data_IF_978826951676
#
_entry.id   IF_978826951676
#
_cell.length_a   1.000
_cell.length_b   1.000
_cell.length_c   1.000
_cell.angle_alpha   90.00
_cell.angle_beta   90.00
_cell.angle_gamma   90.00
#
_symmetry.space_group_name_H-M   'P 1'
#
loop_
_entity.id
_entity.type
_entity.pdbx_description
1 polymer ?
2 non-polymer ?
3 non-polymer ?
4 non-polymer ?
5 water ?
#
# COMPACT_ATOMS: atom_id res chain seq x y z
N UNK A 23 25.59 12.85 -7.23
CA UNK A 23 24.65 13.76 -6.58
C UNK A 23 24.72 15.16 -7.21
N UNK A 24 23.68 15.53 -7.97
CA UNK A 24 23.60 16.83 -8.61
C UNK A 24 22.35 17.57 -8.17
N UNK A 25 21.97 17.29 -6.94
CA UNK A 25 20.75 17.81 -6.33
C UNK A 25 21.05 19.12 -5.61
N UNK A 26 20.10 20.04 -5.68
CA UNK A 26 20.19 21.24 -4.87
C UNK A 26 20.10 20.89 -3.38
N UNK A 27 20.48 21.87 -2.56
CA UNK A 27 20.36 21.66 -1.12
C UNK A 27 18.92 21.48 -0.70
N UNK A 28 17.99 22.17 -1.36
CA UNK A 28 16.58 21.98 -1.05
C UNK A 28 16.13 20.58 -1.42
N UNK A 29 16.66 20.03 -2.51
CA UNK A 29 16.29 18.67 -2.91
C UNK A 29 16.82 17.66 -1.91
N UNK A 30 18.09 17.79 -1.54
CA UNK A 30 18.66 16.90 -0.53
C UNK A 30 17.98 17.06 0.81
N UNK A 31 17.50 18.27 1.13
CA UNK A 31 16.70 18.40 2.34
C UNK A 31 15.43 17.57 2.22
N UNK A 32 14.77 17.67 1.07
CA UNK A 32 13.51 16.99 0.85
C UNK A 32 13.65 15.49 1.04
N UNK A 33 14.70 14.90 0.47
CA UNK A 33 14.90 13.46 0.57
C UNK A 33 15.22 13.05 2.01
N UNK A 34 16.06 13.85 2.68
CA UNK A 34 16.43 13.57 4.06
C UNK A 34 15.20 13.55 4.98
N UNK A 35 14.30 14.53 4.81
CA UNK A 35 13.11 14.53 5.66
C UNK A 35 12.22 13.33 5.36
N UNK A 36 12.05 12.97 4.08
CA UNK A 36 11.23 11.80 3.76
C UNK A 36 11.87 10.52 4.30
N UNK A 37 13.17 10.35 4.11
CA UNK A 37 13.83 9.18 4.66
C UNK A 37 13.68 9.15 6.18
N UNK A 38 13.74 10.32 6.83
CA UNK A 38 13.62 10.37 8.28
C UNK A 38 12.24 9.94 8.73
N UNK A 39 11.20 10.45 8.07
CA UNK A 39 9.84 10.05 8.41
C UNK A 39 9.63 8.55 8.20
N UNK A 40 10.20 8.03 7.11
CA UNK A 40 10.06 6.60 6.82
C UNK A 40 10.71 5.78 7.90
N UNK A 41 11.95 6.12 8.25
CA UNK A 41 12.68 5.43 9.30
C UNK A 41 11.91 5.42 10.61
N UNK A 42 11.19 6.50 10.92
CA UNK A 42 10.54 6.59 12.21
C UNK A 42 9.17 5.91 12.23
N UNK A 43 8.58 5.58 11.09
CA UNK A 43 7.20 5.14 11.09
C UNK A 43 6.96 3.86 10.30
N UNK A 44 7.97 3.27 9.69
CA UNK A 44 7.78 2.01 8.98
C UNK A 44 8.46 0.94 9.85
N UNK A 45 7.65 0.08 10.44
CA UNK A 45 8.11 -1.04 11.27
C UNK A 45 8.41 -2.20 10.33
N UNK A 46 9.63 -2.17 9.77
CA UNK A 46 9.95 -3.11 8.69
C UNK A 46 9.92 -4.56 9.16
N UNK A 47 10.15 -4.82 10.43
CA UNK A 47 10.07 -6.17 10.97
C UNK A 47 8.71 -6.51 11.55
N UNK A 48 7.74 -5.58 11.53
CA UNK A 48 6.41 -5.83 12.06
C UNK A 48 6.46 -6.31 13.52
N UNK A 49 7.41 -5.79 14.30
CA UNK A 49 7.51 -6.18 15.71
C UNK A 49 6.28 -5.77 16.50
N UNK A 50 5.65 -4.64 16.16
CA UNK A 50 4.55 -4.13 16.98
C UNK A 50 3.17 -4.44 16.39
N UNK A 51 3.09 -5.39 15.46
CA UNK A 51 1.78 -5.86 14.98
C UNK A 51 1.43 -7.06 15.84
N UNK A 52 0.56 -6.87 16.83
CA UNK A 52 0.21 -7.89 17.81
C UNK A 52 -1.30 -7.88 18.04
N UNK A 53 -1.80 -8.93 18.70
CA UNK A 53 -3.20 -9.07 19.10
C UNK A 53 -4.16 -9.20 17.93
N UNK A 54 -3.70 -9.65 16.77
CA UNK A 54 -4.57 -9.71 15.61
C UNK A 54 -5.41 -10.98 15.65
N UNK A 55 -6.58 -10.89 15.02
CA UNK A 55 -7.42 -12.07 14.83
C UNK A 55 -6.83 -13.01 13.76
N UNK A 56 -7.28 -14.26 13.80
CA UNK A 56 -6.82 -15.35 12.95
C UNK A 56 -7.99 -16.22 12.58
N UNK A 57 -7.95 -16.87 11.41
CA UNK A 57 -9.06 -17.74 11.01
C UNK A 57 -9.25 -18.87 12.01
N UNK A 58 -10.52 -19.14 12.34
CA UNK A 58 -10.85 -20.00 13.47
C UNK A 58 -10.40 -21.44 13.30
N UNK A 59 -10.50 -22.17 14.40
CA UNK A 59 -10.15 -23.59 14.45
C UNK A 59 -11.42 -24.43 14.59
N UNK A 78 -28.25 -11.00 -5.17
CA UNK A 78 -27.76 -12.38 -5.20
C UNK A 78 -26.72 -12.51 -6.30
N UNK A 79 -26.78 -11.62 -7.29
CA UNK A 79 -25.65 -11.42 -8.19
C UNK A 79 -24.61 -10.50 -7.56
N UNK A 80 -25.02 -9.73 -6.53
CA UNK A 80 -24.05 -9.07 -5.67
C UNK A 80 -23.10 -10.08 -5.07
N UNK A 81 -23.54 -11.34 -5.02
CA UNK A 81 -22.91 -12.42 -4.29
C UNK A 81 -21.86 -13.17 -5.12
N UNK A 82 -22.23 -13.60 -6.34
CA UNK A 82 -21.23 -14.09 -7.28
C UNK A 82 -20.16 -13.05 -7.53
N UNK A 83 -20.48 -11.77 -7.37
CA UNK A 83 -19.48 -10.71 -7.49
C UNK A 83 -18.55 -10.68 -6.28
N UNK A 84 -19.12 -10.75 -5.07
CA UNK A 84 -18.30 -10.77 -3.86
C UNK A 84 -17.43 -12.01 -3.82
N UNK A 85 -18.00 -13.16 -4.24
CA UNK A 85 -17.20 -14.37 -4.38
C UNK A 85 -16.12 -14.19 -5.45
N UNK A 86 -16.47 -13.54 -6.56
CA UNK A 86 -15.46 -13.15 -7.54
C UNK A 86 -14.42 -12.22 -6.91
N UNK A 87 -14.87 -11.24 -6.15
CA UNK A 87 -13.95 -10.31 -5.51
C UNK A 87 -12.96 -11.03 -4.59
N UNK A 88 -13.46 -11.93 -3.74
CA UNK A 88 -12.61 -12.51 -2.70
C UNK A 88 -11.54 -13.42 -3.29
N UNK A 89 -11.94 -14.45 -4.03
CA UNK A 89 -11.01 -15.50 -4.47
C UNK A 89 -9.90 -14.99 -5.40
N UNK A 90 -9.88 -13.69 -5.72
CA UNK A 90 -8.81 -13.17 -6.56
C UNK A 90 -7.46 -13.14 -5.84
N UNK A 91 -7.45 -13.33 -4.51
CA UNK A 91 -6.22 -13.33 -3.74
C UNK A 91 -6.28 -14.47 -2.73
N UNK A 92 -5.64 -15.60 -3.06
CA UNK A 92 -5.61 -16.78 -2.19
C UNK A 92 -4.18 -16.97 -1.68
N UNK A 93 -3.98 -16.78 -0.38
CA UNK A 93 -2.65 -16.91 0.21
C UNK A 93 -2.70 -17.88 1.39
N UNK A 94 -1.60 -18.57 1.57
CA UNK A 94 -1.35 -19.30 2.80
C UNK A 94 -0.58 -18.41 3.77
N UNK A 95 -0.72 -18.71 5.05
CA UNK A 95 -0.27 -17.85 6.12
C UNK A 95 0.68 -18.61 7.03
N UNK A 96 1.82 -18.00 7.36
CA UNK A 96 2.81 -18.66 8.18
C UNK A 96 3.20 -17.75 9.34
N UNK A 97 3.33 -18.33 10.53
CA UNK A 97 3.63 -17.60 11.76
C UNK A 97 4.79 -18.27 12.47
N UNK A 98 5.94 -17.60 12.52
CA UNK A 98 7.13 -18.15 13.17
C UNK A 98 7.12 -17.73 14.64
N UNK A 99 7.28 -18.69 15.53
CA UNK A 99 7.29 -18.38 16.94
C UNK A 99 8.65 -17.89 17.39
N UNK A 100 8.64 -17.05 18.42
CA UNK A 100 9.88 -16.55 19.04
C UNK A 100 10.74 -17.68 19.59
N UNK A 101 10.20 -18.91 19.58
CA UNK A 101 10.84 -20.10 20.12
C UNK A 101 11.27 -21.09 19.05
N UNK A 102 10.94 -20.85 17.78
CA UNK A 102 11.29 -21.76 16.72
C UNK A 102 10.13 -22.56 16.16
N UNK A 103 9.01 -22.63 16.86
CA UNK A 103 7.83 -23.28 16.33
C UNK A 103 7.25 -22.50 15.14
N UNK A 104 6.48 -23.20 14.31
CA UNK A 104 5.84 -22.61 13.15
C UNK A 104 4.36 -23.03 13.11
N UNK A 105 3.47 -22.05 13.09
CA UNK A 105 2.07 -22.28 12.76
C UNK A 105 1.84 -21.94 11.29
N UNK A 106 1.00 -22.74 10.62
CA UNK A 106 0.84 -22.61 9.19
C UNK A 106 -0.61 -22.81 8.79
N UNK A 107 -1.13 -21.92 7.95
CA UNK A 107 -2.54 -21.94 7.58
C UNK A 107 -2.67 -22.03 6.07
N UNK A 108 -3.32 -23.12 5.59
CA UNK A 108 -3.76 -23.25 4.20
C UNK A 108 -5.27 -23.07 4.12
N UNK A 109 -5.77 -22.27 3.17
CA UNK A 109 -7.18 -21.83 3.22
C UNK A 109 -8.12 -22.81 2.55
N UNK A 110 -9.43 -22.64 2.75
CA UNK A 110 -10.40 -23.54 2.13
C UNK A 110 -10.60 -23.25 0.65
N UNK A 111 -10.91 -24.31 -0.09
CA UNK A 111 -11.42 -24.12 -1.45
C UNK A 111 -12.79 -23.46 -1.38
N UNK A 112 -13.13 -22.70 -2.42
CA UNK A 112 -14.43 -22.05 -2.47
C UNK A 112 -15.53 -23.09 -2.60
N UNK A 113 -16.53 -23.03 -1.69
CA UNK A 113 -17.60 -24.03 -1.64
C UNK A 113 -18.98 -23.40 -1.50
N UNK A 114 -19.17 -22.16 -1.96
CA UNK A 114 -20.49 -21.55 -2.06
C UNK A 114 -21.09 -21.02 -0.77
N UNK A 115 -20.32 -20.95 0.31
CA UNK A 115 -20.83 -20.44 1.58
C UNK A 115 -19.94 -19.40 2.22
N UNK A 116 -20.09 -19.20 3.54
CA UNK A 116 -19.35 -18.20 4.31
C UNK A 116 -17.85 -18.56 4.57
N UNK A 117 -17.23 -19.56 3.94
CA UNK A 117 -15.84 -19.92 4.20
C UNK A 117 -14.85 -18.97 3.53
N UNK A 118 -15.31 -18.16 2.58
CA UNK A 118 -14.46 -17.14 1.95
C UNK A 118 -14.24 -15.94 2.85
N UNK A 119 -14.95 -15.88 3.98
CA UNK A 119 -14.91 -14.76 4.91
C UNK A 119 -14.00 -15.00 6.10
N UNK A 120 -13.35 -16.16 6.19
CA UNK A 120 -12.61 -16.51 7.39
C UNK A 120 -11.33 -15.71 7.54
N UNK A 121 -10.79 -15.18 6.46
CA UNK A 121 -9.58 -14.38 6.50
C UNK A 121 -9.81 -12.87 6.66
N UNK A 122 -11.04 -12.38 6.48
CA UNK A 122 -11.28 -10.93 6.52
C UNK A 122 -10.92 -10.26 7.84
N UNK A 123 -11.21 -10.81 9.01
CA UNK A 123 -10.81 -10.07 10.23
C UNK A 123 -9.31 -9.89 10.33
N UNK A 124 -8.52 -10.89 9.93
CA UNK A 124 -7.07 -10.73 9.95
C UNK A 124 -6.60 -9.67 8.95
N UNK A 125 -7.13 -9.70 7.72
CA UNK A 125 -6.80 -8.64 6.75
C UNK A 125 -7.09 -7.27 7.34
N UNK A 126 -8.22 -7.13 8.02
CA UNK A 126 -8.59 -5.84 8.58
C UNK A 126 -7.62 -5.40 9.67
N UNK A 127 -7.18 -6.33 10.52
CA UNK A 127 -6.24 -5.96 11.56
C UNK A 127 -4.90 -5.55 10.97
N UNK A 128 -4.44 -6.26 9.92
CA UNK A 128 -3.19 -5.88 9.26
C UNK A 128 -3.34 -4.53 8.56
N UNK A 129 -4.42 -4.35 7.78
CA UNK A 129 -4.67 -3.08 7.12
C UNK A 129 -4.63 -1.94 8.12
N UNK A 130 -5.26 -2.14 9.27
CA UNK A 130 -5.34 -1.09 10.27
C UNK A 130 -3.95 -0.75 10.80
N UNK A 131 -3.17 -1.78 11.16
CA UNK A 131 -1.80 -1.58 11.58
C UNK A 131 -0.99 -0.81 10.54
N UNK A 132 -1.11 -1.18 9.25
CA UNK A 132 -0.38 -0.44 8.21
C UNK A 132 -0.85 0.99 8.12
N UNK A 133 -2.16 1.20 8.24
CA UNK A 133 -2.71 2.54 8.12
C UNK A 133 -2.16 3.47 9.20
N UNK A 134 -1.95 2.94 10.40
CA UNK A 134 -1.41 3.78 11.47
C UNK A 134 0.00 4.26 11.13
N UNK A 135 0.86 3.34 10.67
CA UNK A 135 2.19 3.74 10.26
C UNK A 135 2.16 4.80 9.16
N UNK A 136 1.24 4.66 8.22
CA UNK A 136 1.08 5.60 7.12
C UNK A 136 0.63 6.97 7.64
N UNK A 137 -0.30 6.99 8.60
CA UNK A 137 -0.75 8.27 9.16
C UNK A 137 0.39 8.96 9.89
N UNK A 138 1.16 8.20 10.69
CA UNK A 138 2.33 8.72 11.38
C UNK A 138 3.36 9.25 10.40
N UNK A 139 3.56 8.55 9.28
CA UNK A 139 4.47 9.02 8.25
C UNK A 139 4.08 10.43 7.76
N UNK A 140 2.81 10.62 7.41
CA UNK A 140 2.37 11.94 6.93
C UNK A 140 2.57 13.00 8.00
N UNK A 141 2.21 12.70 9.25
CA UNK A 141 2.27 13.69 10.34
C UNK A 141 3.69 14.19 10.59
N UNK A 142 4.70 13.36 10.39
CA UNK A 142 6.07 13.80 10.57
C UNK A 142 6.54 14.76 9.47
N UNK A 143 5.93 14.73 8.28
CA UNK A 143 6.39 15.53 7.15
C UNK A 143 5.95 16.99 7.30
N UNK A 144 6.92 17.90 7.25
CA UNK A 144 6.63 19.33 7.42
C UNK A 144 5.65 19.85 6.37
N UNK A 145 5.89 19.56 5.09
CA UNK A 145 4.96 20.01 4.05
C UNK A 145 3.54 19.54 4.34
N UNK A 146 3.38 18.34 4.92
CA UNK A 146 2.04 17.85 5.23
C UNK A 146 1.45 18.59 6.43
N UNK A 147 2.27 18.84 7.45
CA UNK A 147 1.80 19.54 8.64
C UNK A 147 1.35 20.96 8.32
N UNK A 148 2.02 21.63 7.39
CA UNK A 148 1.63 22.99 7.06
C UNK A 148 0.31 23.06 6.29
N UNK A 149 -0.25 21.94 5.89
CA UNK A 149 -1.51 22.09 5.19
C UNK A 149 -2.64 22.26 6.20
N UNK A 150 -3.75 22.88 5.78
CA UNK A 150 -4.94 22.90 6.65
C UNK A 150 -5.37 21.48 6.99
N UNK A 151 -6.02 21.35 8.15
CA UNK A 151 -6.29 20.01 8.67
C UNK A 151 -7.34 19.30 7.83
N UNK A 152 -8.25 20.03 7.20
CA UNK A 152 -9.24 19.38 6.34
C UNK A 152 -8.60 18.79 5.10
N UNK A 153 -7.45 19.32 4.67
CA UNK A 153 -6.77 18.75 3.52
C UNK A 153 -5.86 17.60 3.91
N UNK A 154 -5.20 17.70 5.06
CA UNK A 154 -4.53 16.54 5.61
C UNK A 154 -5.44 15.31 5.59
N UNK A 155 -6.69 15.49 6.02
CA UNK A 155 -7.63 14.37 6.09
C UNK A 155 -8.00 13.92 4.69
N UNK A 156 -8.38 14.85 3.82
CA UNK A 156 -8.73 14.49 2.44
C UNK A 156 -7.59 13.73 1.75
N UNK A 157 -6.35 14.21 1.92
CA UNK A 157 -5.19 13.53 1.33
C UNK A 157 -4.96 12.14 1.93
N UNK A 158 -5.03 12.01 3.27
CA UNK A 158 -4.85 10.69 3.86
C UNK A 158 -5.92 9.72 3.36
N UNK A 159 -7.19 10.14 3.36
CA UNK A 159 -8.25 9.31 2.81
C UNK A 159 -7.94 8.89 1.37
N UNK A 160 -7.27 9.75 0.59
CA UNK A 160 -7.05 9.44 -0.80
C UNK A 160 -5.90 8.48 -1.05
N UNK A 161 -4.87 8.48 -0.19
CA UNK A 161 -3.60 7.84 -0.51
C UNK A 161 -3.20 6.71 0.44
N UNK A 162 -3.86 6.59 1.60
CA UNK A 162 -3.53 5.54 2.57
C UNK A 162 -3.35 4.16 1.93
N UNK A 163 -4.31 3.71 1.13
CA UNK A 163 -4.21 2.42 0.46
C UNK A 163 -2.97 2.36 -0.44
N UNK A 164 -2.71 3.42 -1.21
CA UNK A 164 -1.57 3.41 -2.13
C UNK A 164 -0.24 3.38 -1.37
N UNK A 165 -0.14 4.14 -0.29
CA UNK A 165 1.12 4.13 0.46
C UNK A 165 1.35 2.78 1.11
N UNK A 166 0.26 2.13 1.54
CA UNK A 166 0.39 0.79 2.10
C UNK A 166 0.88 -0.20 1.05
N UNK A 167 0.32 -0.13 -0.16
CA UNK A 167 0.79 -1.00 -1.24
C UNK A 167 2.27 -0.75 -1.54
N UNK A 168 2.68 0.53 -1.57
CA UNK A 168 4.08 0.85 -1.81
C UNK A 168 4.97 0.30 -0.69
N UNK A 169 4.54 0.41 0.57
CA UNK A 169 5.35 -0.17 1.65
C UNK A 169 5.40 -1.69 1.56
N UNK A 170 4.30 -2.32 1.16
CA UNK A 170 4.25 -3.77 1.08
C UNK A 170 5.17 -4.32 0.00
N UNK A 171 5.40 -3.54 -1.06
CA UNK A 171 6.28 -3.99 -2.14
C UNK A 171 7.73 -4.14 -1.68
N UNK A 172 8.16 -3.38 -0.68
CA UNK A 172 9.54 -3.50 -0.20
C UNK A 172 9.78 -4.76 0.63
N UNK A 173 8.74 -5.42 1.15
CA UNK A 173 8.91 -6.71 1.82
C UNK A 173 8.41 -7.87 0.95
N UNK A 174 8.12 -7.61 -0.34
CA UNK A 174 7.65 -8.64 -1.26
C UNK A 174 8.83 -9.39 -1.88
N UNK A 175 8.73 -10.70 -1.94
CA UNK A 175 9.77 -11.58 -2.48
C UNK A 175 9.22 -12.14 -3.78
N UNK A 176 9.66 -11.61 -4.91
CA UNK A 176 9.04 -11.98 -6.17
C UNK A 176 9.53 -13.33 -6.68
N UNK A 177 10.65 -13.83 -6.16
CA UNK A 177 11.09 -15.17 -6.53
C UNK A 177 10.22 -16.25 -5.89
N UNK A 178 9.68 -16.00 -4.70
CA UNK A 178 8.87 -16.98 -3.98
C UNK A 178 7.40 -16.60 -3.86
N UNK A 179 6.98 -15.46 -4.39
CA UNK A 179 5.59 -15.04 -4.28
C UNK A 179 5.14 -14.72 -2.87
N UNK A 180 6.01 -14.11 -2.07
CA UNK A 180 5.82 -14.03 -0.63
C UNK A 180 6.00 -12.61 -0.10
N UNK A 181 5.03 -12.15 0.67
CA UNK A 181 5.22 -10.94 1.47
C UNK A 181 5.79 -11.36 2.81
N UNK A 182 7.04 -10.99 3.06
CA UNK A 182 7.78 -11.37 4.26
C UNK A 182 7.68 -10.24 5.27
N UNK A 183 6.76 -10.38 6.23
CA UNK A 183 6.48 -9.35 7.23
C UNK A 183 6.97 -9.80 8.59
N UNK A 184 8.28 -9.84 8.75
CA UNK A 184 8.81 -10.24 10.05
C UNK A 184 8.54 -11.71 10.36
N UNK A 185 7.87 -11.97 11.49
CA UNK A 185 7.64 -13.33 11.98
C UNK A 185 6.56 -14.03 11.20
N UNK A 186 6.20 -13.47 10.06
CA UNK A 186 4.87 -13.63 9.52
C UNK A 186 4.98 -13.51 8.00
N UNK A 187 4.43 -14.48 7.28
CA UNK A 187 4.62 -14.61 5.84
C UNK A 187 3.28 -14.88 5.14
N UNK A 188 3.07 -14.22 4.02
CA UNK A 188 1.85 -14.39 3.22
C UNK A 188 2.30 -14.89 1.85
N UNK A 189 2.13 -16.18 1.62
CA UNK A 189 2.63 -16.83 0.42
C UNK A 189 1.48 -17.02 -0.57
N UNK A 190 1.70 -16.68 -1.83
CA UNK A 190 0.68 -16.89 -2.84
C UNK A 190 0.55 -18.38 -3.12
N UNK A 191 -0.69 -18.83 -3.27
CA UNK A 191 -1.00 -20.25 -3.39
C UNK A 191 -1.25 -20.61 -4.84
N UNK A 192 -0.60 -21.68 -5.32
CA UNK A 192 -0.85 -22.23 -6.65
C UNK A 192 -2.34 -22.48 -6.89
N UNK A 197 -0.33 -19.36 -11.79
CA UNK A 197 1.07 -19.61 -12.14
C UNK A 197 1.62 -18.43 -12.93
N UNK A 198 1.06 -18.25 -14.12
CA UNK A 198 1.08 -16.97 -14.84
C UNK A 198 -0.31 -16.40 -15.02
N UNK A 199 -1.35 -17.23 -14.86
CA UNK A 199 -2.71 -16.72 -14.63
C UNK A 199 -2.77 -15.85 -13.40
N UNK A 200 -1.86 -16.06 -12.43
CA UNK A 200 -1.83 -15.23 -11.23
C UNK A 200 -1.52 -13.78 -11.56
N UNK A 201 -0.61 -13.54 -12.51
CA UNK A 201 -0.20 -12.19 -12.88
C UNK A 201 -1.30 -11.43 -13.62
N UNK A 202 -2.41 -12.10 -13.91
CA UNK A 202 -3.55 -11.41 -14.48
C UNK A 202 -4.27 -10.55 -13.46
N UNK A 203 -4.17 -10.89 -12.18
CA UNK A 203 -4.71 -10.04 -11.13
C UNK A 203 -3.92 -8.73 -11.08
N UNK A 204 -4.56 -7.57 -11.27
CA UNK A 204 -3.78 -6.32 -11.44
C UNK A 204 -2.95 -5.97 -10.22
N UNK A 205 -3.50 -6.17 -9.02
CA UNK A 205 -2.73 -5.96 -7.80
C UNK A 205 -1.46 -6.80 -7.81
N UNK A 206 -1.55 -8.04 -8.30
CA UNK A 206 -0.37 -8.90 -8.30
C UNK A 206 0.59 -8.51 -9.42
N UNK A 207 0.06 -8.09 -10.57
CA UNK A 207 0.95 -7.66 -11.66
C UNK A 207 1.71 -6.41 -11.25
N UNK A 208 1.02 -5.51 -10.53
CA UNK A 208 1.67 -4.30 -10.03
C UNK A 208 2.85 -4.61 -9.12
N UNK A 209 2.68 -5.57 -8.18
CA UNK A 209 3.76 -5.87 -7.25
C UNK A 209 4.96 -6.49 -7.97
N UNK A 210 4.72 -7.43 -8.90
CA UNK A 210 5.85 -7.99 -9.65
C UNK A 210 6.55 -6.93 -10.49
N UNK A 211 5.78 -6.10 -11.20
CA UNK A 211 6.41 -5.12 -12.06
C UNK A 211 7.21 -4.11 -11.24
N UNK A 212 6.60 -3.55 -10.19
CA UNK A 212 7.32 -2.62 -9.32
C UNK A 212 8.60 -3.23 -8.75
N UNK A 213 8.55 -4.52 -8.40
CA UNK A 213 9.76 -5.14 -7.83
C UNK A 213 10.86 -5.28 -8.88
N UNK A 214 10.49 -5.51 -10.14
CA UNK A 214 11.50 -5.69 -11.18
C UNK A 214 12.32 -4.42 -11.41
N UNK A 215 11.77 -3.24 -11.10
CA UNK A 215 12.52 -2.01 -11.34
C UNK A 215 13.66 -1.83 -10.36
N UNK A 216 13.72 -2.63 -9.28
CA UNK A 216 14.83 -2.62 -8.32
C UNK A 216 15.08 -1.23 -7.73
N UNK A 217 14.04 -0.63 -7.17
CA UNK A 217 14.18 0.74 -6.74
C UNK A 217 14.98 0.83 -5.43
N UNK A 218 15.58 2.00 -5.21
CA UNK A 218 16.25 2.35 -3.97
C UNK A 218 15.23 2.80 -2.92
N UNK A 219 15.67 2.79 -1.65
CA UNK A 219 14.82 3.28 -0.56
C UNK A 219 14.39 4.72 -0.83
N UNK A 220 15.29 5.55 -1.36
CA UNK A 220 14.95 6.93 -1.64
C UNK A 220 13.83 7.04 -2.69
N UNK A 221 13.85 6.17 -3.69
CA UNK A 221 12.83 6.26 -4.74
C UNK A 221 11.46 5.84 -4.22
N UNK A 222 11.40 4.81 -3.36
CA UNK A 222 10.14 4.41 -2.75
C UNK A 222 9.52 5.54 -1.94
N UNK A 223 10.32 6.26 -1.13
CA UNK A 223 9.73 7.29 -0.28
C UNK A 223 9.30 8.49 -1.12
N UNK A 224 10.03 8.79 -2.21
CA UNK A 224 9.55 9.86 -3.11
C UNK A 224 8.26 9.43 -3.81
N UNK A 225 8.14 8.14 -4.14
CA UNK A 225 6.85 7.65 -4.66
C UNK A 225 5.73 7.84 -3.64
N UNK A 226 6.00 7.58 -2.36
CA UNK A 226 5.00 7.82 -1.33
C UNK A 226 4.59 9.29 -1.30
N UNK A 227 5.58 10.19 -1.33
CA UNK A 227 5.30 11.62 -1.31
C UNK A 227 4.42 12.04 -2.48
N UNK A 228 4.83 11.69 -3.69
CA UNK A 228 4.09 12.06 -4.88
C UNK A 228 2.64 11.61 -4.79
N UNK A 229 2.41 10.39 -4.30
CA UNK A 229 1.05 9.88 -4.25
C UNK A 229 0.25 10.47 -3.09
N UNK A 230 0.93 10.75 -1.96
CA UNK A 230 0.26 11.41 -0.83
C UNK A 230 -0.19 12.82 -1.20
N UNK A 231 0.69 13.59 -1.83
CA UNK A 231 0.41 14.96 -2.26
C UNK A 231 -0.19 14.98 -3.68
N UNK A 232 -1.37 14.36 -3.80
CA UNK A 232 -2.07 14.32 -5.08
C UNK A 232 -3.15 15.39 -5.10
N UNK A 233 -3.03 16.43 -5.91
CA UNK A 233 -3.94 17.57 -5.79
C UNK A 233 -5.41 17.25 -6.10
N UNK A 234 -5.70 16.13 -6.76
CA UNK A 234 -7.04 15.82 -7.22
C UNK A 234 -7.75 14.77 -6.37
N UNK A 235 -7.45 14.69 -5.11
CA UNK A 235 -8.26 13.78 -4.32
C UNK A 235 -9.58 14.47 -3.96
N UNK A 236 -10.66 13.70 -3.83
CA UNK A 236 -11.91 14.27 -3.31
C UNK A 236 -11.71 15.16 -2.09
N UNK A 237 -12.25 16.38 -2.17
CA UNK A 237 -12.32 17.25 -1.01
C UNK A 237 -11.07 18.05 -0.72
N UNK A 238 -10.11 18.07 -1.61
CA UNK A 238 -8.89 18.85 -1.39
C UNK A 238 -9.21 20.31 -1.68
N UNK A 239 -8.89 21.19 -0.74
CA UNK A 239 -9.13 22.61 -0.94
C UNK A 239 -7.92 23.32 -1.53
N UNK A 240 -6.76 23.22 -0.89
CA UNK A 240 -5.53 23.82 -1.38
C UNK A 240 -5.00 23.13 -2.63
N UNK A 241 -5.85 23.00 -3.66
CA UNK A 241 -5.45 22.38 -4.92
C UNK A 241 -4.09 22.87 -5.41
N UNK A 242 -3.91 24.19 -5.50
CA UNK A 242 -2.69 24.73 -6.10
C UNK A 242 -1.46 24.45 -5.24
N UNK A 243 -1.60 24.52 -3.91
CA UNK A 243 -0.48 24.25 -3.03
C UNK A 243 -0.05 22.78 -3.17
N UNK A 244 -1.00 21.87 -3.00
CA UNK A 244 -0.69 20.45 -3.09
C UNK A 244 -0.02 20.15 -4.43
N UNK A 245 -0.51 20.78 -5.50
CA UNK A 245 -0.01 20.50 -6.84
C UNK A 245 1.41 21.00 -7.03
N UNK A 246 1.77 22.10 -6.37
CA UNK A 246 3.15 22.57 -6.47
C UNK A 246 4.09 21.71 -5.64
N UNK A 247 3.62 21.26 -4.47
CA UNK A 247 4.39 20.31 -3.67
C UNK A 247 4.66 19.04 -4.45
N UNK A 248 3.61 18.48 -5.07
CA UNK A 248 3.75 17.29 -5.89
C UNK A 248 4.80 17.48 -6.97
N UNK A 249 4.74 18.59 -7.69
CA UNK A 249 5.70 18.82 -8.77
C UNK A 249 7.13 18.86 -8.22
N UNK A 250 7.33 19.42 -7.03
CA UNK A 250 8.67 19.42 -6.45
C UNK A 250 9.12 18.01 -6.09
N UNK A 251 8.23 17.18 -5.52
CA UNK A 251 8.64 15.81 -5.19
C UNK A 251 8.97 15.04 -6.46
N UNK A 252 8.19 15.25 -7.52
CA UNK A 252 8.50 14.59 -8.79
C UNK A 252 9.81 15.09 -9.39
N UNK A 253 10.05 16.41 -9.37
CA UNK A 253 11.30 16.96 -9.89
C UNK A 253 12.50 16.40 -9.13
N UNK A 254 12.37 16.29 -7.80
CA UNK A 254 13.46 15.69 -7.02
C UNK A 254 13.73 14.26 -7.47
N UNK A 255 12.67 13.50 -7.74
CA UNK A 255 12.87 12.10 -8.11
C UNK A 255 13.53 11.99 -9.49
N UNK A 256 13.04 12.75 -10.48
CA UNK A 256 13.70 12.79 -11.77
C UNK A 256 15.17 13.16 -11.62
N UNK A 257 15.47 14.16 -10.78
CA UNK A 257 16.86 14.58 -10.59
C UNK A 257 17.68 13.51 -9.86
N UNK A 258 17.10 12.85 -8.86
CA UNK A 258 17.81 11.78 -8.18
C UNK A 258 18.19 10.67 -9.15
N UNK A 259 17.26 10.32 -10.05
CA UNK A 259 17.53 9.23 -10.98
C UNK A 259 18.65 9.62 -11.94
N UNK A 260 18.60 10.86 -12.45
CA UNK A 260 19.61 11.31 -13.40
C UNK A 260 20.99 11.44 -12.77
N UNK A 261 21.06 11.62 -11.46
CA UNK A 261 22.34 11.76 -10.79
C UNK A 261 22.91 10.44 -10.27
N UNK A 262 22.10 9.39 -10.09
CA UNK A 262 22.63 8.20 -9.45
C UNK A 262 22.36 6.91 -10.21
N UNK A 263 21.81 6.98 -11.43
CA UNK A 263 21.52 5.78 -12.22
C UNK A 263 21.81 6.06 -13.69
N UNK A 264 23.07 5.91 -14.12
CA UNK A 264 23.43 6.20 -15.52
C UNK A 264 23.28 5.02 -16.47
N UNK A 265 22.96 3.83 -15.96
CA UNK A 265 22.99 2.61 -16.76
C UNK A 265 21.90 2.61 -17.83
N UNK A 266 22.20 2.09 -19.02
CA UNK A 266 21.17 1.85 -20.04
C UNK A 266 19.97 1.04 -19.56
N UNK A 267 20.09 0.39 -18.40
CA UNK A 267 18.95 -0.35 -17.87
C UNK A 267 17.96 0.54 -17.13
N UNK A 268 18.35 1.77 -16.78
CA UNK A 268 17.47 2.70 -16.10
C UNK A 268 17.08 3.87 -16.97
N UNK A 269 17.24 3.72 -18.28
CA UNK A 269 16.71 4.72 -19.19
C UNK A 269 15.19 4.74 -19.06
N UNK A 270 14.61 5.94 -19.02
CA UNK A 270 13.18 6.14 -18.86
C UNK A 270 12.66 5.66 -17.50
N UNK A 271 13.56 5.33 -16.55
CA UNK A 271 13.11 4.83 -15.24
C UNK A 271 12.12 5.79 -14.58
N UNK A 272 12.42 7.09 -14.61
CA UNK A 272 11.50 8.07 -14.01
C UNK A 272 10.11 7.96 -14.62
N UNK A 273 10.01 7.74 -15.94
CA UNK A 273 8.70 7.65 -16.57
C UNK A 273 8.01 6.33 -16.28
N UNK A 274 8.75 5.23 -16.18
CA UNK A 274 8.14 3.98 -15.73
C UNK A 274 7.53 4.14 -14.35
N UNK A 275 8.25 4.81 -13.43
CA UNK A 275 7.73 5.04 -12.10
C UNK A 275 6.42 5.85 -12.16
N UNK A 276 6.38 6.91 -12.97
CA UNK A 276 5.14 7.69 -13.01
C UNK A 276 3.99 6.88 -13.58
N UNK A 277 4.28 5.98 -14.54
CA UNK A 277 3.23 5.11 -15.08
C UNK A 277 2.72 4.16 -13.99
N UNK A 278 3.61 3.60 -13.18
CA UNK A 278 3.19 2.70 -12.10
C UNK A 278 2.33 3.45 -11.09
N UNK A 279 2.66 4.71 -10.82
CA UNK A 279 1.81 5.47 -9.91
C UNK A 279 0.43 5.69 -10.49
N UNK A 280 0.32 5.76 -11.83
CA UNK A 280 -0.99 5.92 -12.45
C UNK A 280 -1.79 4.61 -12.38
N UNK A 281 -1.14 3.50 -12.69
CA UNK A 281 -1.78 2.22 -12.46
C UNK A 281 -2.22 2.08 -11.01
N UNK A 282 -1.36 2.49 -10.06
CA UNK A 282 -1.68 2.22 -8.66
C UNK A 282 -2.91 2.98 -8.23
N UNK A 283 -3.13 4.18 -8.78
CA UNK A 283 -4.34 4.92 -8.47
C UNK A 283 -5.57 4.22 -9.03
N UNK A 284 -5.42 3.55 -10.16
CA UNK A 284 -6.53 2.79 -10.74
C UNK A 284 -6.84 1.56 -9.90
N UNK A 285 -5.80 0.79 -9.53
CA UNK A 285 -5.98 -0.33 -8.61
C UNK A 285 -6.65 0.14 -7.34
N UNK A 286 -6.24 1.31 -6.85
CA UNK A 286 -6.80 1.91 -5.65
C UNK A 286 -8.31 2.10 -5.77
N UNK A 287 -8.78 2.62 -6.90
CA UNK A 287 -10.21 2.81 -7.06
C UNK A 287 -10.94 1.48 -7.18
N UNK A 288 -10.37 0.52 -7.93
CA UNK A 288 -11.00 -0.80 -8.04
C UNK A 288 -11.08 -1.52 -6.70
N UNK A 289 -10.02 -1.43 -5.88
CA UNK A 289 -10.09 -2.13 -4.61
C UNK A 289 -11.03 -1.43 -3.63
N UNK A 290 -11.27 -0.12 -3.77
CA UNK A 290 -12.19 0.56 -2.86
C UNK A 290 -13.64 0.14 -3.10
N UNK A 291 -14.06 0.08 -4.37
CA UNK A 291 -15.41 -0.40 -4.69
C UNK A 291 -15.61 -1.83 -4.23
N UNK A 292 -14.58 -2.64 -4.35
CA UNK A 292 -14.65 -4.04 -4.00
C UNK A 292 -14.68 -4.26 -2.50
N UNK A 293 -13.97 -3.42 -1.73
CA UNK A 293 -14.12 -3.45 -0.28
C UNK A 293 -15.53 -3.05 0.14
N UNK A 294 -16.07 -1.98 -0.45
CA UNK A 294 -17.39 -1.51 -0.06
C UNK A 294 -18.49 -2.51 -0.41
N UNK A 295 -18.33 -3.26 -1.51
CA UNK A 295 -19.31 -4.30 -1.82
C UNK A 295 -19.29 -5.39 -0.76
N UNK A 296 -18.09 -5.90 -0.42
CA UNK A 296 -17.99 -6.92 0.62
C UNK A 296 -18.56 -6.40 1.94
N UNK A 297 -18.14 -5.20 2.35
CA UNK A 297 -18.64 -4.59 3.59
C UNK A 297 -20.15 -4.46 3.57
N UNK A 298 -20.73 -4.27 2.39
CA UNK A 298 -22.16 -4.06 2.30
C UNK A 298 -22.94 -5.32 2.68
N UNK A 299 -22.35 -6.49 2.49
CA UNK A 299 -23.02 -7.76 2.77
C UNK A 299 -22.35 -8.57 3.86
N UNK A 300 -21.12 -8.23 4.28
CA UNK A 300 -20.49 -8.90 5.40
C UNK A 300 -19.55 -7.89 6.08
N UNK A 301 -20.01 -7.22 7.12
CA UNK A 301 -19.18 -6.17 7.73
C UNK A 301 -17.93 -6.73 8.35
N UNK A 302 -16.82 -6.01 8.17
CA UNK A 302 -15.54 -6.46 8.66
C UNK A 302 -14.60 -5.28 8.95
N UNK A 303 -14.94 -4.09 8.44
CA UNK A 303 -14.03 -2.95 8.55
C UNK A 303 -13.93 -2.43 9.99
N UNK A 304 -12.70 -2.14 10.41
CA UNK A 304 -12.46 -1.61 11.74
C UNK A 304 -12.84 -0.14 11.81
N UNK A 305 -12.92 0.43 13.01
CA UNK A 305 -13.24 1.86 13.09
C UNK A 305 -12.32 2.75 12.25
N UNK A 306 -11.01 2.45 12.21
CA UNK A 306 -10.11 3.27 11.40
C UNK A 306 -10.36 3.10 9.91
N UNK A 307 -10.70 1.89 9.47
CA UNK A 307 -11.02 1.70 8.06
C UNK A 307 -12.32 2.44 7.70
N UNK A 308 -13.30 2.44 8.61
CA UNK A 308 -14.55 3.17 8.37
C UNK A 308 -14.28 4.65 8.18
N UNK A 309 -13.46 5.25 9.06
CA UNK A 309 -13.07 6.66 8.89
C UNK A 309 -12.47 6.91 7.52
N UNK A 310 -11.44 6.13 7.16
CA UNK A 310 -10.74 6.37 5.89
C UNK A 310 -11.65 6.18 4.69
N UNK A 311 -12.59 5.24 4.75
CA UNK A 311 -13.45 4.97 3.61
C UNK A 311 -14.80 5.67 3.71
N UNK A 312 -14.92 6.67 4.58
CA UNK A 312 -16.10 7.50 4.67
C UNK A 312 -17.33 6.91 5.32
N UNK A 313 -17.24 5.76 6.00
CA UNK A 313 -18.40 5.09 6.59
C UNK A 313 -18.71 5.71 7.96
N UNK A 314 -19.99 6.08 8.17
CA UNK A 314 -20.38 6.93 9.30
C UNK A 314 -20.95 6.17 10.50
N UNK A 315 -21.25 4.89 10.37
CA UNK A 315 -21.86 4.17 11.47
C UNK A 315 -23.38 4.27 11.56
N UNK A 316 -24.03 4.92 10.60
CA UNK A 316 -25.48 4.97 10.52
C UNK A 316 -25.98 4.25 9.27
#
# INVERSE_FOLDING_TARGET
MKKGHHHHHHGSERTGTQPLGVQGLTEEQRMMIRELMDAQMKTFDTTFSHFKNFRLPGVLSSGCELPESLQAPSREEAAKWSQVRKDLCSLKVSLQLRGEDGSVWNYKPPADSGGKEIFSLLPHMADMSTYMFKGIISFAKVISYFRDLPIEDQISLLKGAAFELCQLRFNTVFNAETGTWECGRLSYCLEDTAGGFQQLLLEPMLKFHYMLKKLQLHEEEYVLMQAISLFSPDRPGVLQHRVVDQLQEQFAITLKSYIECNRPQPAHRFLFLKIMAMLTELRSINAQHTQRLLRIQDIHPFATPLMQELFGITGS
#
